data_IF_147423672582
#
_entry.id   IF_147423672582
#
_cell.length_a   1.000
_cell.length_b   1.000
_cell.length_c   1.000
_cell.angle_alpha   90.00
_cell.angle_beta   90.00
_cell.angle_gamma   90.00
#
_symmetry.space_group_name_H-M   'P 1'
#
loop_
_entity.id
_entity.type
_entity.pdbx_description
1 polymer ?
#
# COMPACT_ATOMS: atom_id res chain seq x y z
N UNK A 1 -3.12 -25.11 -4.00
CA UNK A 1 -3.44 -23.52 -4.91
C UNK A 1 -4.30 -22.57 -4.80
N UNK A 2 -4.01 -21.25 -3.96
CA UNK A 2 -5.04 -20.25 -4.03
C UNK A 2 -4.94 -19.73 -5.11
N UNK A 3 -6.27 -19.26 -5.93
CA UNK A 3 -7.03 -19.15 -7.36
C UNK A 3 -7.67 -17.52 -6.92
N UNK A 4 -7.38 -16.70 -7.90
CA UNK A 4 -7.39 -15.44 -7.81
C UNK A 4 -9.30 -15.39 -8.10
N UNK A 5 -9.53 -15.77 -7.08
CA UNK A 5 -11.27 -15.47 -7.07
C UNK A 5 -11.52 -14.11 -6.42
N UNK A 6 -13.56 -13.73 -5.96
CA UNK A 6 -13.57 -12.62 -5.56
C UNK A 6 -12.97 -12.74 -3.96
N UNK A 7 -13.31 -13.94 -3.59
CA UNK A 7 -12.81 -13.60 -2.16
C UNK A 7 -11.12 -12.97 -1.59
N UNK A 8 -10.75 -13.74 -2.64
CA UNK A 8 -9.28 -13.63 -2.17
C UNK A 8 -9.00 -11.85 -2.90
N UNK A 9 -9.71 -11.72 -3.94
CA UNK A 9 -9.63 -10.25 -4.30
C UNK A 9 -10.51 -9.10 -2.67
N UNK A 10 -11.58 -9.81 -2.45
CA UNK A 10 -12.30 -9.28 -1.44
C UNK A 10 -11.18 -8.59 -0.56
N UNK A 11 -10.60 -9.63 0.57
CA UNK A 11 -9.20 -10.21 1.72
C UNK A 11 -8.03 -8.53 0.97
N UNK A 12 -7.30 -8.91 -0.01
CA UNK A 12 -6.66 -8.30 -0.82
C UNK A 12 -7.18 -6.82 -0.45
N UNK A 13 -8.01 -6.37 -1.32
CA UNK A 13 -7.95 -5.04 -1.21
C UNK A 13 -8.88 -4.37 -0.06
N UNK A 14 -9.46 -5.10 1.11
CA UNK A 14 -9.59 -4.57 2.23
C UNK A 14 -8.58 -4.38 2.95
N UNK A 15 -7.69 -5.17 3.08
CA UNK A 15 -6.34 -5.20 3.39
C UNK A 15 -5.62 -3.58 3.03
N UNK A 16 -5.86 -3.70 1.51
CA UNK A 16 -4.68 -2.13 1.19
C UNK A 16 -5.86 -1.05 1.39
N UNK A 17 -7.52 -1.09 1.40
CA UNK A 17 -8.06 0.14 2.01
C UNK A 17 -7.98 0.43 2.92
N UNK A 18 -7.88 -0.76 4.35
CA UNK A 18 -7.89 -0.08 5.67
C UNK A 18 -6.13 0.15 6.10
N UNK A 19 -5.68 -0.14 5.39
CA UNK A 19 -4.23 0.36 5.46
C UNK A 19 -3.84 1.68 4.86
N UNK A 20 -4.88 2.34 3.70
CA UNK A 20 -4.82 3.57 3.21
C UNK A 20 -6.07 4.51 4.28
N UNK A 21 -6.79 4.15 4.58
CA UNK A 21 -7.97 4.48 5.42
C UNK A 21 -7.14 5.09 6.93
N UNK A 22 -6.13 4.23 7.91
CA UNK A 22 -5.19 4.09 8.47
C UNK A 22 -4.40 5.78 8.64
N UNK A 23 -3.78 5.33 7.57
CA UNK A 23 -2.89 6.51 6.94
C UNK A 23 -3.50 7.84 6.59
N UNK A 24 -4.51 7.78 6.21
CA UNK A 24 -5.91 8.90 5.60
C UNK A 24 -5.89 9.63 7.62
N UNK A 25 -6.19 8.97 8.73
CA UNK A 25 -6.88 9.24 9.87
C UNK A 25 -5.30 9.45 10.42
N UNK A 26 -3.93 8.73 10.33
CA UNK A 26 -2.86 9.32 10.55
C UNK A 26 -2.31 10.84 10.55
N UNK A 27 -2.94 10.99 9.21
CA UNK A 27 -2.84 12.95 8.15
C UNK A 27 -3.52 13.49 9.42
N UNK A 28 -4.83 13.04 9.19
CA UNK A 28 -5.88 14.17 9.88
C UNK A 28 -5.51 14.48 11.78
N UNK A 29 -4.55 13.72 12.18
CA UNK A 29 -4.32 14.22 13.12
C UNK A 29 -2.84 14.98 12.99
N UNK A 30 -2.20 14.50 11.86
CA UNK A 30 -0.57 15.38 11.92
C UNK A 30 -0.80 16.29 11.40
N UNK A 31 -1.68 16.27 10.72
CA UNK A 31 -1.80 18.29 9.57
C UNK A 31 -3.66 17.91 9.11
N UNK A 32 -3.98 18.91 10.58
CA UNK A 32 -5.11 19.39 10.33
C UNK A 32 -6.01 20.28 9.30
N UNK A 33 -5.14 20.76 8.58
CA UNK A 33 -5.41 21.51 7.67
C UNK A 33 -5.40 20.81 6.20
N UNK A 34 -4.63 19.79 5.92
CA UNK A 34 -5.19 18.83 4.68
C UNK A 34 -6.96 18.86 4.51
N UNK A 35 -7.52 18.60 5.81
CA UNK A 35 -8.92 18.33 5.93
C UNK A 35 -9.08 16.62 5.41
N UNK A 36 -7.59 15.92 5.86
CA UNK A 36 -7.48 14.42 5.54
C UNK A 36 -8.95 13.69 6.12
N UNK A 37 -9.55 13.06 5.40
CA UNK A 37 -10.83 12.01 5.87
C UNK A 37 -11.10 11.20 5.06
N UNK A 38 -11.69 9.83 5.61
CA UNK A 38 -12.22 9.13 4.80
C UNK A 38 -13.75 8.80 4.81
N UNK A 39 -14.56 7.73 4.19
CA UNK A 39 -15.61 7.34 4.05
C UNK A 39 -16.03 5.94 3.58
N UNK A 40 -16.80 5.35 3.99
CA UNK A 40 -17.20 4.17 3.64
C UNK A 40 -18.59 4.01 2.90
N UNK A 41 -19.11 4.04 1.47
CA UNK A 41 -19.84 4.01 1.04
C UNK A 41 -20.17 2.57 0.24
N UNK A 42 -21.18 1.73 0.61
CA UNK A 42 -21.56 0.94 0.35
C UNK A 42 -20.08 -0.65 -0.21
N UNK A 43 -19.32 -0.57 1.09
CA UNK A 43 -17.70 -1.18 0.94
C UNK A 43 -16.59 -0.59 0.29
N UNK A 44 -17.18 0.73 -0.40
CA UNK A 44 -16.20 1.97 -0.83
C UNK A 44 -15.46 2.52 0.46
N UNK A 45 -14.16 2.38 0.39
CA UNK A 45 -13.40 3.14 0.58
C UNK A 45 -13.05 4.49 -0.12
N UNK A 46 -13.44 5.81 0.28
CA UNK A 46 -13.00 6.70 -0.54
C UNK A 46 -11.94 7.14 0.62
N UNK A 47 -11.35 7.43 0.12
CA UNK A 47 -9.58 8.27 1.31
C UNK A 47 -9.44 9.52 0.30
N UNK A 48 -9.02 10.58 1.66
CA UNK A 48 -8.89 11.59 0.81
C UNK A 48 -7.93 12.46 2.03
N UNK A 49 -6.60 12.82 1.38
CA UNK A 49 -5.64 13.24 1.81
C UNK A 49 -4.88 14.63 1.50
N UNK A 50 -5.97 15.15 0.67
CA UNK A 50 -5.48 16.24 -0.24
C UNK A 50 -5.16 16.21 -1.79
N UNK A 51 -5.41 17.06 -2.35
CA UNK A 51 -5.73 16.87 -3.99
C UNK A 51 -4.68 15.67 -4.57
N UNK A 52 -3.66 16.07 -4.68
CA UNK A 52 -2.66 15.29 -4.87
C UNK A 52 -1.57 14.20 -4.23
N UNK A 53 -2.12 13.65 -3.43
CA UNK A 53 -1.93 12.96 -2.35
C UNK A 53 -1.97 11.39 -3.28
N UNK A 54 -1.34 10.86 -3.21
CA UNK A 54 -1.43 9.12 -4.02
C UNK A 54 -2.42 8.04 -2.68
N UNK A 55 -2.86 8.66 -1.72
CA UNK A 55 -3.97 8.17 -0.46
C UNK A 55 -5.01 9.17 -1.46
N UNK A 56 -5.46 9.72 -2.00
CA UNK A 56 -7.02 10.59 -2.62
C UNK A 56 -7.32 9.79 -3.94
N UNK A 57 -8.39 8.51 -3.46
CA UNK A 57 -8.40 7.55 -4.03
C UNK A 57 -9.45 6.47 -3.10
N UNK A 58 -10.46 5.74 -4.59
CA UNK A 58 -11.13 4.50 -3.50
C UNK A 58 -10.90 3.13 -4.02
N UNK A 59 -10.63 2.61 -2.54
CA UNK A 59 -10.23 1.05 -2.69
C UNK A 59 -11.69 0.72 -2.60
N UNK A 60 -11.82 -0.48 -3.16
CA UNK A 60 -12.80 -2.17 -3.05
C UNK A 60 -14.60 -1.40 -4.16
N UNK A 61 -14.13 -0.50 -4.68
CA UNK A 61 -15.81 -0.27 -5.45
C UNK A 61 -15.57 -1.56 -6.13
N UNK A 62 -17.14 -1.82 -6.07
CA UNK A 62 -17.75 -2.94 -6.47
C UNK A 62 -17.65 -3.98 -6.48
N UNK A 63 -16.66 -4.68 -5.35
CA UNK A 63 -16.24 -5.52 -4.26
C UNK A 63 -17.47 -6.59 -3.38
N UNK A 64 -17.76 -5.74 -2.63
CA UNK A 64 -18.44 -5.86 -1.60
C UNK A 64 -19.74 -5.69 -1.53
N UNK A 65 -20.41 -4.54 -2.55
CA UNK A 65 -22.02 -4.44 -2.64
C UNK A 65 -21.90 -3.95 -4.59
N UNK A 66 -22.65 -4.38 -5.07
CA UNK A 66 -22.83 -3.87 -6.47
C UNK A 66 -23.43 -2.52 -6.17
N UNK A 67 -22.58 -1.54 -7.43
CA UNK A 67 -22.66 -0.46 -6.99
C UNK A 67 -23.67 0.06 -8.21
N UNK A 68 -24.87 0.95 -7.79
CA UNK A 68 -25.58 2.14 -8.64
C UNK A 68 -25.39 3.32 -8.50
N UNK A 69 -26.01 3.96 -9.81
CA UNK A 69 -25.68 4.94 -10.07
C UNK A 69 -25.71 6.05 -9.08
N UNK A 70 -26.25 6.00 -8.16
CA UNK A 70 -26.39 7.09 -6.73
C UNK A 70 -25.41 6.99 -5.41
N UNK A 71 -24.77 5.30 -5.78
CA UNK A 71 -23.43 5.30 -5.02
C UNK A 71 -22.55 6.16 -5.92
N UNK A 72 -22.08 5.86 -7.07
CA UNK A 72 -21.01 6.81 -8.03
C UNK A 72 -21.46 8.58 -7.49
N UNK A 73 -22.63 8.94 -7.41
CA UNK A 73 -22.89 10.57 -7.18
C UNK A 73 -22.64 10.69 -6.14
N UNK A 74 -22.45 9.77 -5.10
CA UNK A 74 -21.97 9.91 -3.83
C UNK A 74 -20.57 9.64 -3.88
N UNK A 75 -19.72 9.26 -4.30
CA UNK A 75 -18.75 9.42 -4.20
C UNK A 75 -17.82 10.28 -5.13
N UNK A 76 -18.12 10.30 -6.29
CA UNK A 76 -17.94 11.86 -7.11
C UNK A 76 -18.08 13.25 -5.94
N UNK A 77 -19.50 13.45 -5.35
CA UNK A 77 -19.88 14.78 -4.41
C UNK A 77 -18.73 14.45 -3.42
N UNK A 78 -17.97 13.45 -2.89
CA UNK A 78 -16.98 13.55 -1.91
C UNK A 78 -15.98 13.99 -2.30
N UNK A 79 -15.46 13.55 -3.34
CA UNK A 79 -14.16 14.05 -3.96
C UNK A 79 -14.32 15.38 -4.52
N UNK A 80 -15.25 15.42 -4.96
CA UNK A 80 -15.47 16.83 -6.01
C UNK A 80 -15.36 18.42 -4.81
N UNK A 81 -16.41 17.96 -3.71
CA UNK A 81 -16.61 19.08 -2.57
C UNK A 81 -14.98 19.43 -2.07
N UNK A 82 -14.09 18.62 -1.76
CA UNK A 82 -12.99 18.77 -1.45
C UNK A 82 -11.65 19.41 -2.70
N UNK A 83 -12.36 19.28 -3.88
CA UNK A 83 -11.46 19.61 -5.01
C UNK A 83 -10.81 18.15 -5.22
N UNK A 84 -10.98 17.53 -5.13
CA UNK A 84 -10.04 16.61 -5.11
C UNK A 84 -10.49 15.68 -7.29
N UNK A 85 -9.20 14.88 -7.52
CA UNK A 85 -9.39 14.33 -8.99
C UNK A 85 -10.28 12.91 -8.15
N UNK A 86 -11.45 12.83 -9.07
CA UNK A 86 -12.04 11.44 -8.41
C UNK A 86 -11.55 9.71 -9.04
N UNK A 87 -10.40 9.64 -8.47
CA UNK A 87 -9.63 8.55 -8.84
C UNK A 87 -10.50 7.28 -7.89
N UNK A 88 -10.58 5.83 -8.85
CA UNK A 88 -11.20 4.62 -8.62
C UNK A 88 -9.97 3.43 -8.98
N UNK A 89 -9.62 2.79 -8.44
CA UNK A 89 -8.73 1.31 -8.29
C UNK A 89 -9.96 0.30 -8.27
N UNK A 90 -10.27 -0.61 -9.44
CA UNK A 90 -11.20 -1.27 -9.86
C UNK A 90 -10.59 -2.62 -10.17
N UNK A 91 -10.79 -3.64 -9.11
CA UNK A 91 -10.25 -4.82 -9.46
C UNK A 91 -11.34 -5.44 -10.53
N UNK A 92 -10.38 -6.26 -11.20
CA UNK A 92 -10.89 -6.90 -12.21
C UNK A 92 -12.27 -8.27 -11.96
N UNK A 93 -12.07 -8.03 -10.52
CA UNK A 93 -13.36 -9.03 -9.78
C UNK A 93 -14.83 -8.28 -9.60
N UNK A 94 -14.29 -6.83 -9.30
CA UNK A 94 -15.68 -6.30 -9.32
C UNK A 94 -17.34 -6.08 -10.24
N UNK A 95 -18.17 -6.54 -9.24
CA UNK A 95 -19.34 -6.28 -10.14
C UNK A 95 -19.38 -5.81 -11.44
N UNK A 96 -19.92 -6.59 -12.44
CA UNK A 96 -19.77 -6.31 -13.98
C UNK A 96 -20.68 -4.65 -14.11
N UNK A 97 -21.43 -4.41 -12.76
CA UNK A 97 -21.87 -3.17 -13.14
C UNK A 97 -20.92 -1.84 -13.19
N UNK A 98 -20.37 -2.42 -12.63
CA UNK A 98 -19.74 -1.23 -11.67
C UNK A 98 -18.42 -0.62 -13.44
N UNK A 99 -17.96 -1.68 -14.04
CA UNK A 99 -17.72 -1.25 -15.28
C UNK A 99 -18.80 -0.77 -16.28
N UNK A 100 -19.78 -1.10 -16.55
CA UNK A 100 -21.00 -0.28 -16.95
C UNK A 100 -21.33 1.16 -16.28
N UNK A 101 -21.67 1.49 -15.34
CA UNK A 101 -20.96 2.90 -14.95
C UNK A 101 -19.85 3.56 -15.22
N UNK A 102 -18.96 3.09 -14.76
CA UNK A 102 -17.68 3.71 -15.04
C UNK A 102 -17.57 4.33 -16.61
N UNK A 103 -18.53 3.52 -17.72
CA UNK A 103 -18.18 3.92 -19.18
C UNK A 103 -19.56 5.07 -19.08
N UNK A 104 -20.51 4.53 -18.74
CA UNK A 104 -21.70 5.05 -19.26
C UNK A 104 -21.41 6.85 -18.16
N UNK A 105 -20.82 6.90 -17.54
CA UNK A 105 -20.07 8.30 -16.64
C UNK A 105 -18.69 8.95 -17.29
N UNK A 106 -18.05 8.09 -18.61
CA UNK A 106 -17.14 9.02 -18.85
C UNK A 106 -16.39 8.69 -18.07
N UNK A 107 -16.16 7.97 -17.51
CA UNK A 107 -14.42 7.43 -16.86
C UNK A 107 -13.68 7.02 -17.68
N UNK A 108 -12.07 7.69 -17.82
CA UNK A 108 -11.27 7.17 -18.72
C UNK A 108 -10.29 5.97 -17.43
N UNK A 109 -9.47 5.54 -18.53
CA UNK A 109 -8.24 4.16 -17.88
C UNK A 109 -7.05 5.33 -17.41
N UNK A 110 -6.35 5.22 -16.50
CA UNK A 110 -5.31 6.28 -16.13
C UNK A 110 -3.94 5.34 -15.94
N UNK A 111 -4.26 4.13 -14.93
CA UNK A 111 -3.14 3.11 -14.71
C UNK A 111 -3.50 1.96 -14.14
N UNK A 112 -2.40 0.60 -14.64
CA UNK A 112 -2.47 -0.54 -14.54
C UNK A 112 -1.73 -0.76 -12.76
N UNK A 113 -2.09 -1.52 -12.06
CA UNK A 113 -1.56 -2.46 -10.56
C UNK A 113 -1.63 -3.70 -11.04
N UNK A 114 -0.58 -4.58 -10.47
CA UNK A 114 -0.52 -6.12 -10.08
C UNK A 114 -0.72 -6.08 -9.05
N UNK A 115 -1.96 -6.67 -8.14
CA UNK A 115 -2.09 -7.16 -6.73
C UNK A 115 -1.58 -8.18 -6.84
N UNK A 116 -0.33 -8.60 -5.84
CA UNK A 116 0.50 -9.55 -5.78
C UNK A 116 0.52 -10.35 -4.16
N UNK A 117 0.80 -11.42 -4.37
CA UNK A 117 0.36 -12.37 -2.81
C UNK A 117 1.51 -13.42 -2.86
N UNK A 118 1.56 -14.17 -1.76
CA UNK A 118 2.12 -14.77 -1.28
C UNK A 118 1.61 -15.41 0.08
N UNK A 119 1.86 -17.21 -0.19
CA UNK A 119 1.58 -17.47 0.97
C UNK A 119 2.15 -17.58 2.08
N UNK A 120 1.80 -17.48 3.25
CA UNK A 120 3.20 -17.73 4.64
C UNK A 120 3.08 -18.90 5.23
N UNK A 121 4.10 -19.55 5.28
CA UNK A 121 4.61 -21.07 5.51
C UNK A 121 4.68 -20.24 6.90
N UNK A 122 4.93 -21.11 7.89
CA UNK A 122 5.16 -20.48 9.27
C UNK A 122 6.94 -21.19 9.12
N UNK A 123 8.12 -20.37 8.51
CA UNK A 123 9.10 -20.32 8.60
C UNK A 123 10.08 -20.07 9.57
N UNK A 124 10.46 -21.70 10.38
CA UNK A 124 11.42 -21.71 11.51
C UNK A 124 12.92 -21.31 10.95
N UNK A 125 13.05 -20.54 9.96
CA UNK A 125 14.55 -20.07 9.55
C UNK A 125 14.81 -18.93 10.90
N UNK A 126 15.67 -19.45 11.99
CA UNK A 126 16.62 -18.84 12.18
C UNK A 126 17.08 -18.07 11.17
N UNK A 127 17.51 -17.41 10.73
CA UNK A 127 18.11 -16.20 9.71
C UNK A 127 19.73 -16.86 10.46
N UNK A 128 20.67 -17.34 9.72
CA UNK A 128 21.86 -17.35 10.25
C UNK A 128 22.43 -15.74 10.77
N UNK A 129 23.26 -16.12 11.21
CA UNK A 129 23.78 -14.49 11.96
C UNK A 129 24.40 -14.08 10.65
N UNK A 130 23.50 -13.32 10.36
CA UNK A 130 23.88 -12.03 9.40
C UNK A 130 24.27 -10.55 10.01
N UNK A 131 25.26 -9.89 9.41
CA UNK A 131 25.87 -8.96 9.40
C UNK A 131 24.60 -7.81 9.84
N UNK A 132 23.74 -8.02 9.30
CA UNK A 132 22.30 -7.22 9.36
C UNK A 132 21.22 -7.14 9.76
N UNK A 133 21.34 -6.47 10.82
CA UNK A 133 20.08 -6.33 11.90
C UNK A 133 18.75 -5.75 11.05
N UNK A 134 17.95 -6.49 11.61
CA UNK A 134 16.24 -6.14 11.06
C UNK A 134 15.47 -5.98 12.27
N UNK A 135 14.92 -5.16 12.51
CA UNK A 135 13.83 -4.81 13.59
C UNK A 135 12.83 -4.13 13.48
N UNK A 136 11.53 -3.81 14.18
CA UNK A 136 10.72 -2.75 14.01
C UNK A 136 11.30 -1.85 14.69
N UNK A 137 10.84 -0.32 14.32
CA UNK A 137 11.30 0.78 14.69
C UNK A 137 10.45 0.86 16.13
N UNK A 138 10.53 1.86 16.94
CA UNK A 138 10.56 2.63 18.38
C UNK A 138 9.70 4.05 17.72
N UNK A 139 8.93 4.68 18.03
CA UNK A 139 8.10 6.22 18.16
C UNK A 139 8.97 7.20 17.72
N UNK A 140 10.50 6.91 19.22
CA UNK A 140 11.17 7.99 18.88
C UNK A 140 12.39 7.59 17.94
N UNK A 141 12.26 6.77 16.43
CA UNK A 141 12.98 6.54 15.45
C UNK A 141 12.01 6.85 14.41
N UNK A 142 11.00 7.32 14.39
CA UNK A 142 10.69 8.03 13.36
C UNK A 142 11.11 8.67 12.62
N UNK A 143 11.46 9.60 12.56
CA UNK A 143 12.21 10.34 12.18
C UNK A 143 14.27 9.77 11.57
N UNK A 144 14.40 8.66 11.93
CA UNK A 144 15.44 7.86 11.59
C UNK A 144 15.03 7.19 10.23
N UNK A 145 13.73 6.54 11.02
CA UNK A 145 13.00 5.67 9.53
C UNK A 145 13.14 6.74 8.30
N UNK A 146 12.16 7.40 8.60
CA UNK A 146 11.89 8.50 7.63
C UNK A 146 13.16 9.09 6.65
N UNK A 147 14.03 9.84 7.51
CA UNK A 147 15.62 9.96 6.57
C UNK A 147 16.26 8.51 5.56
N UNK A 148 16.18 7.51 6.72
CA UNK A 148 16.61 6.03 5.89
C UNK A 148 15.83 6.05 4.53
N UNK A 149 14.69 6.16 4.69
CA UNK A 149 13.17 5.46 3.69
C UNK A 149 13.38 6.76 2.50
N UNK A 150 13.43 7.80 2.91
CA UNK A 150 13.98 9.02 1.83
C UNK A 150 15.13 9.05 1.07
N UNK A 151 16.34 8.90 1.53
CA UNK A 151 17.57 8.11 1.01
C UNK A 151 17.33 7.36 0.25
N UNK A 152 16.41 6.12 0.46
CA UNK A 152 16.47 5.18 -0.26
C UNK A 152 15.63 5.13 -1.52
N UNK A 153 14.48 6.45 -1.23
CA UNK A 153 13.91 6.75 -2.83
C UNK A 153 14.61 7.61 -3.06
N UNK A 154 15.36 8.39 -2.64
CA UNK A 154 16.33 9.76 -2.96
C UNK A 154 16.93 9.70 -4.20
N UNK A 155 17.68 8.50 -4.12
CA UNK A 155 18.49 7.63 -5.13
C UNK A 155 17.61 7.21 -6.74
N UNK A 156 16.40 7.68 -6.53
CA UNK A 156 15.55 7.31 -7.81
C UNK A 156 15.12 9.11 -8.57
N UNK A 157 15.42 9.62 -7.37
CA UNK A 157 14.94 10.92 -8.17
C UNK A 157 14.85 11.90 -6.73
N UNK A 158 15.33 13.09 -6.34
CA UNK A 158 15.52 13.78 -5.30
C UNK A 158 13.65 14.21 -4.96
N UNK A 159 13.03 14.35 -5.68
CA UNK A 159 11.50 14.67 -5.51
C UNK A 159 10.60 13.50 -4.96
N UNK A 160 11.04 12.38 -4.90
CA UNK A 160 10.86 11.19 -4.41
C UNK A 160 11.26 10.91 -3.27
N UNK A 161 12.38 11.23 -2.91
CA UNK A 161 13.10 11.37 -1.44
C UNK A 161 12.60 12.51 -0.32
N UNK A 162 12.25 13.88 -1.38
CA UNK A 162 11.24 14.67 -0.49
C UNK A 162 9.93 14.30 -0.02
N UNK A 163 9.67 13.87 -0.81
CA UNK A 163 7.85 12.90 -0.81
C UNK A 163 7.72 12.27 0.49
N UNK A 164 8.69 10.96 0.04
CA UNK A 164 9.21 10.29 1.67
C UNK A 164 9.27 10.87 2.71
N UNK A 165 10.18 12.14 3.05
CA UNK A 165 10.48 12.41 4.02
C UNK A 165 9.02 13.48 4.53
N UNK A 166 8.26 13.62 3.90
CA UNK A 166 6.40 14.22 4.43
C UNK A 166 5.92 13.14 4.42
N UNK A 167 5.74 12.10 3.68
CA UNK A 167 4.52 11.20 3.88
C UNK A 167 5.29 10.14 5.06
N UNK A 168 6.31 10.40 4.97
CA UNK A 168 6.61 9.19 6.56
C UNK A 168 6.60 8.95 7.44
N UNK A 169 6.03 10.42 8.44
CA UNK A 169 5.80 10.32 9.48
C UNK A 169 4.19 9.36 9.81
N UNK A 170 3.28 10.46 8.50
CA UNK A 170 2.50 9.51 8.78
C UNK A 170 1.86 7.82 8.35
N UNK A 171 3.16 7.10 7.82
CA UNK A 171 2.83 5.78 7.59
C UNK A 171 3.41 5.25 8.99
N UNK A 172 4.40 5.58 9.84
CA UNK A 172 5.00 5.66 10.88
C UNK A 172 4.04 6.02 12.00
N UNK A 173 3.32 6.34 11.93
CA UNK A 173 1.77 6.64 13.16
C UNK A 173 0.80 6.42 12.79
N UNK A 174 0.46 5.24 11.52
CA UNK A 174 -0.59 4.84 11.28
C UNK A 174 -1.01 3.53 11.67
N UNK A 175 -2.65 3.78 12.53
CA UNK A 175 -2.44 2.44 14.15
C UNK A 175 -2.21 1.50 12.25
N UNK A 176 -2.08 0.43 13.15
CA UNK A 176 -1.89 -1.09 12.60
C UNK A 176 -0.27 -1.16 11.60
N UNK A 177 0.14 -0.04 11.76
CA UNK A 177 1.21 0.14 10.54
C UNK A 177 3.04 -0.68 11.37
N UNK A 178 3.56 -0.72 10.64
CA UNK A 178 4.39 -1.31 11.82
C UNK A 178 5.68 -0.85 10.47
N UNK A 179 6.47 -0.06 10.84
CA UNK A 179 7.56 0.14 10.48
C UNK A 179 8.90 -0.33 11.02
N UNK A 180 10.05 -0.66 10.07
CA UNK A 180 11.00 -1.50 10.35
C UNK A 180 12.80 -1.11 9.62
N UNK A 181 13.43 -0.57 10.14
CA UNK A 181 14.76 -0.85 9.62
C UNK A 181 15.83 -2.39 9.39
N UNK A 182 16.70 -1.77 8.40
CA UNK A 182 17.97 -2.67 8.65
C UNK A 182 18.53 -1.64 8.91
N UNK A 183 19.93 -2.41 10.11
CA UNK A 183 21.12 -1.70 10.04
C UNK A 183 22.15 -2.81 9.60
N UNK A 184 23.58 -2.43 9.25
CA UNK A 184 24.76 -2.55 9.14
C UNK A 184 25.69 -2.16 9.57
N UNK A 185 26.48 -2.22 10.57
CA UNK A 185 27.81 -2.02 11.57
C UNK A 185 26.86 -0.47 12.22
N UNK A 186 25.35 -0.98 12.76
CA UNK A 186 24.85 -0.01 13.59
C UNK A 186 24.33 1.71 12.16
N UNK A 187 24.53 1.55 11.48
CA UNK A 187 23.74 2.36 10.61
C UNK A 187 22.86 2.16 9.79
N UNK A 188 21.34 2.45 9.93
CA UNK A 188 20.63 2.29 9.33
C UNK A 188 20.69 2.42 7.56
N UNK A 189 20.20 1.07 6.86
CA UNK A 189 20.55 1.21 5.22
C UNK A 189 19.21 0.98 5.01
N UNK A 190 17.99 0.15 5.21
CA UNK A 190 17.18 0.34 4.47
C UNK A 190 16.13 0.18 5.17
N UNK A 191 14.77 0.77 5.11
CA UNK A 191 13.79 1.11 5.34
C UNK A 191 12.36 0.32 5.19
N UNK A 192 11.79 -0.07 5.56
CA UNK A 192 10.02 -0.55 5.18
C UNK A 192 9.00 -0.67 6.25
N UNK A 193 7.73 -0.61 5.54
CA UNK A 193 6.26 -0.86 6.33
C UNK A 193 5.79 -2.02 5.88
N UNK A 194 4.42 -2.51 6.95
CA UNK A 194 3.96 -3.30 6.84
C UNK A 194 2.70 -2.85 7.55
N UNK A 195 1.18 -3.17 7.14
CA UNK A 195 0.00 -3.54 7.93
C UNK A 195 -0.41 -4.95 7.97
N UNK A 196 -1.53 -4.88 9.20
CA UNK A 196 -2.08 -6.07 9.14
C UNK A 196 -3.65 -6.42 9.05
N UNK A 197 -4.39 -6.98 8.38
CA UNK A 197 -5.46 -7.29 8.47
C UNK A 197 -6.18 -8.75 8.60
N UNK A 198 -6.79 -8.80 9.61
CA UNK A 198 -6.97 -10.48 9.55
C UNK A 198 -5.88 -11.19 9.14
N UNK A 199 -5.91 -12.25 8.66
CA UNK A 199 -4.68 -12.96 8.19
C UNK A 199 -3.66 -12.69 6.97
N UNK A 200 -4.05 -11.19 6.41
CA UNK A 200 -3.17 -10.70 5.97
C UNK A 200 -2.19 -9.99 5.91
N UNK A 201 -1.42 -9.49 5.27
CA UNK A 201 -0.24 -8.73 5.82
C UNK A 201 0.31 -7.89 4.39
N UNK A 202 -0.05 -6.56 4.43
CA UNK A 202 0.60 -6.05 3.13
C UNK A 202 1.88 -5.22 3.71
N UNK A 203 2.91 -5.64 2.78
CA UNK A 203 4.22 -5.31 2.54
C UNK A 203 4.41 -4.04 1.71
N UNK A 204 4.99 -2.51 2.53
CA UNK A 204 5.12 -1.66 1.51
C UNK A 204 6.58 -0.76 1.85
N UNK A 205 6.22 0.11 1.17
CA UNK A 205 7.29 1.33 1.43
C UNK A 205 8.45 0.79 1.69
N UNK A 206 8.80 -0.58 1.24
CA UNK A 206 10.99 -0.41 0.92
C UNK A 206 11.78 -0.35 0.51
N UNK A 207 12.58 0.47 0.78
CA UNK A 207 13.73 1.18 0.17
C UNK A 207 15.03 0.57 0.81
N UNK A 208 16.08 0.79 -0.05
CA UNK A 208 17.36 0.70 0.42
C UNK A 208 18.53 1.87 -0.09
N UNK A 209 19.27 2.53 0.62
CA UNK A 209 20.17 3.36 0.31
C UNK A 209 21.17 2.85 -0.47
N UNK A 210 21.55 3.74 -1.81
CA UNK A 210 22.45 3.37 -2.76
C UNK A 210 23.36 2.64 -2.61
N UNK A 211 24.21 2.95 -1.61
CA UNK A 211 25.64 2.23 -1.04
C UNK A 211 25.61 1.20 -0.78
N UNK A 212 23.91 0.86 0.02
CA UNK A 212 23.98 -0.49 0.56
C UNK A 212 23.39 -1.49 -0.07
N UNK A 213 22.95 -1.00 -1.70
CA UNK A 213 22.15 -1.87 -2.32
C UNK A 213 23.46 -2.97 -2.78
N UNK A 214 22.19 -4.31 -3.44
CA UNK A 214 22.77 -5.39 -3.44
C UNK A 214 23.80 -6.40 -2.25
N UNK A 215 23.74 -5.93 -1.28
CA UNK A 215 24.14 -6.57 0.05
C UNK A 215 23.53 -7.26 0.79
N UNK A 216 21.67 -7.33 0.57
CA UNK A 216 21.18 -8.44 1.29
C UNK A 216 20.11 -7.61 2.00
N UNK A 217 20.05 -5.80 2.01
CA UNK A 217 19.68 -5.59 3.03
C UNK A 217 17.31 -5.83 2.97
N UNK A 218 17.10 -5.75 1.60
CA UNK A 218 15.59 -6.21 0.91
C UNK A 218 15.24 -7.12 1.35
N UNK A 219 16.17 -8.22 1.23
CA UNK A 219 16.11 -9.54 1.50
C UNK A 219 15.58 -9.26 3.12
N UNK A 220 16.47 -9.21 3.66
CA UNK A 220 16.45 -9.28 4.93
C UNK A 220 15.33 -8.42 5.37
N UNK A 221 14.59 -7.32 5.15
CA UNK A 221 13.76 -6.85 5.53
C UNK A 221 12.42 -7.46 4.95
N UNK A 222 12.24 -8.11 4.25
CA UNK A 222 11.18 -8.86 3.48
C UNK A 222 11.21 -9.78 4.39
N UNK A 223 12.30 -11.29 4.94
CA UNK A 223 12.43 -11.97 5.39
C UNK A 223 11.72 -11.85 6.93
N UNK A 224 12.31 -10.40 7.41
CA UNK A 224 12.18 -10.35 8.99
C UNK A 224 10.67 -9.96 8.71
N UNK A 225 9.61 -8.93 8.31
CA UNK A 225 8.17 -8.77 7.94
C UNK A 225 7.60 -9.87 7.66
N UNK A 226 8.04 -10.74 6.92
CA UNK A 226 7.02 -12.13 6.49
C UNK A 226 6.81 -13.29 8.10
N UNK A 227 8.15 -13.62 8.69
CA UNK A 227 8.41 -13.91 9.73
C UNK A 227 7.81 -13.19 11.01
N UNK A 228 7.70 -11.50 10.94
CA UNK A 228 6.75 -11.13 12.29
C UNK A 228 5.29 -11.18 11.82
N UNK A 229 4.96 -11.14 11.03
CA UNK A 229 3.75 -11.48 10.58
C UNK A 229 2.93 -12.86 10.75
N UNK A 230 3.98 -14.02 10.24
CA UNK A 230 3.62 -15.25 10.42
C UNK A 230 3.69 -15.58 12.08
N UNK A 231 4.46 -15.17 12.85
CA UNK A 231 3.83 -15.57 14.51
C UNK A 231 2.82 -14.16 15.18
N UNK A 232 2.08 -13.37 14.22
CA UNK A 232 0.52 -13.05 14.25
C UNK A 232 -0.20 -13.38 14.00
N UNK A 233 -0.29 -15.07 13.33
CA UNK A 233 -1.43 -16.15 12.36
C UNK A 233 -1.34 -15.26 11.01
N UNK A 234 -0.72 -14.55 10.10
CA UNK A 234 -0.85 -14.29 8.84
C UNK A 234 -0.64 -15.67 8.14
N UNK A 235 -1.51 -15.71 7.15
CA UNK A 235 -1.54 -17.06 6.32
C UNK A 235 -0.96 -16.48 4.82
N UNK A 236 -1.29 -14.96 4.67
CA UNK A 236 -0.99 -14.69 3.34
C UNK A 236 -0.35 -13.07 3.13
N UNK A 237 0.91 -12.88 2.51
CA UNK A 237 1.51 -11.58 2.62
C UNK A 237 0.94 -11.41 1.10
N UNK A 238 0.91 -9.76 0.72
CA UNK A 238 0.64 -9.20 -0.82
C UNK A 238 1.36 -7.90 -0.50
N UNK A 239 1.25 -7.21 -1.86
CA UNK A 239 1.97 -5.72 -1.72
C UNK A 239 1.28 -5.54 -3.87
N UNK A 240 1.37 -4.16 -3.99
CA UNK A 240 1.19 -3.89 -5.07
C UNK A 240 2.42 -3.32 -6.31
N UNK A 241 2.65 -3.51 -7.23
CA UNK A 241 3.32 -3.31 -7.88
C UNK A 241 2.89 -2.83 -9.77
N UNK A 242 3.31 -1.93 -10.21
CA UNK A 242 3.06 -1.32 -11.60
C UNK A 242 3.94 -2.85 -12.49
N UNK A 243 3.15 -3.25 -13.47
CA UNK A 243 3.04 -4.04 -14.73
C UNK A 243 4.63 -3.85 -15.48
N UNK A 244 5.02 -5.40 -15.28
CA UNK A 244 6.32 -5.02 -16.06
C UNK A 244 7.69 -4.27 -15.42
N UNK A 245 7.29 -3.50 -14.09
CA UNK A 245 8.57 -2.52 -12.73
C UNK A 245 9.48 -3.27 -12.39
N UNK A 246 10.74 -3.07 -11.92
CA UNK A 246 11.63 -3.50 -11.12
C UNK A 246 11.11 -3.98 -9.68
N UNK A 247 9.63 -3.77 -9.51
CA UNK A 247 9.40 -3.96 -8.13
C UNK A 247 8.15 -5.37 -8.46
N UNK A 248 7.63 -5.50 -9.34
CA UNK A 248 7.33 -6.72 -9.99
C UNK A 248 8.34 -8.13 -10.18
N UNK A 249 8.95 -7.54 -10.61
CA UNK A 249 10.41 -8.85 -10.84
C UNK A 249 11.34 -9.14 -9.69
N UNK A 250 11.39 -8.20 -8.50
CA UNK A 250 11.52 -8.17 -7.49
C UNK A 250 10.77 -9.34 -6.05
N UNK A 251 9.17 -8.83 -6.54
CA UNK A 251 8.36 -9.65 -5.47
C UNK A 251 8.63 -11.01 -6.29
N UNK A 252 8.40 -11.23 -7.72
CA UNK A 252 8.38 -13.06 -8.17
C UNK A 252 9.47 -13.56 -8.02
N UNK A 253 10.43 -12.76 -7.53
CA UNK A 253 11.77 -13.27 -7.14
C UNK A 253 11.89 -13.90 -5.75
N UNK A 254 11.25 -13.05 -4.85
CA UNK A 254 10.53 -13.38 -3.43
C UNK A 254 9.55 -14.25 -3.37
N UNK A 255 8.99 -14.87 -4.21
CA UNK A 255 7.52 -16.09 -4.36
C UNK A 255 6.49 -15.33 -4.34
N UNK A 256 6.53 -13.83 -4.64
CA UNK A 256 4.77 -13.37 -5.15
C UNK A 256 4.48 -13.80 -6.10
N UNK A 257 3.16 -14.46 -6.65
CA UNK A 257 2.87 -14.35 -7.67
C UNK A 257 1.78 -12.94 -8.00
N UNK A 258 1.04 -13.04 -9.00
CA UNK A 258 0.04 -11.60 -9.60
C UNK A 258 -1.53 -12.70 -9.32
N UNK A 259 -2.44 -11.77 -8.73
CA UNK A 259 -4.02 -12.51 -7.94
C UNK A 259 -4.05 -11.74 -9.80
N UNK A 260 -4.00 -10.44 -9.65
CA UNK A 260 -4.51 -10.12 -11.09
C UNK A 260 -4.02 -8.79 -11.31
N UNK A 261 -4.65 -8.25 -12.31
CA UNK A 261 -4.02 -6.60 -12.46
C UNK A 261 -5.53 -6.30 -12.48
N UNK A 262 -5.77 -4.85 -11.79
CA UNK A 262 -6.83 -3.78 -11.32
C UNK A 262 -6.01 -2.54 -12.29
N UNK A 263 -7.12 -2.30 -13.22
CA UNK A 263 -7.22 -0.45 -13.42
C UNK A 263 -7.69 0.43 -12.57
N UNK A 264 -6.79 1.79 -12.18
CA UNK A 264 -7.36 3.25 -11.88
C UNK A 264 -8.44 3.71 -12.93
N UNK A 265 -9.56 4.43 -12.85
CA UNK A 265 -9.69 5.13 -13.41
C UNK A 265 -10.21 6.45 -12.44
N UNK A 266 -10.08 7.28 -13.67
CA UNK A 266 -10.20 8.68 -13.66
C UNK A 266 -11.77 9.29 -14.06
N UNK A 267 -12.27 10.03 -13.33
CA UNK A 267 -13.10 10.94 -14.10
C UNK A 267 -12.65 12.09 -14.58
N UNK A 268 -12.33 12.85 -15.44
CA UNK A 268 -11.89 13.83 -15.98
C UNK A 268 -12.29 15.00 -15.33
N UNK A 269 -11.80 15.76 -15.55
CA UNK A 269 -12.60 17.47 -14.99
C UNK A 269 -13.34 17.97 -15.85
N UNK A 270 -14.55 18.34 -15.53
CA UNK A 270 -15.67 18.87 -16.55
C UNK A 270 -15.31 20.06 -17.57
#
# INVERSE_FOLDING_TARGET
MLFGDLALSQQLELTEARSNAAMVESRARLSTEVGAAHAIIAGTYACFDGPGSPLTQTFGLGLFEVPTAEIFAQLERYFRERKAPVLHEVSPLAAPETLHLLGKRGYQPLEFTNVMYRPIEASVDDLAPSALRTRPITPAEALLWAQTSARGWGAESEELGAFMLDFAPIIAQARGMHAFLVESDGKAIAAGSMFIEGNVVLLAGASTVSEARGQGAQRALLTSRLNWAAHRGCTLAMMCAQPGSQSQRNAERAGFQVAYTRLKWQLPPA
#
